data_IF_779306075444
#
_entry.id   IF_779306075444
#
_cell.length_a   1.000
_cell.length_b   1.000
_cell.length_c   1.000
_cell.angle_alpha   90.00
_cell.angle_beta   90.00
_cell.angle_gamma   90.00
#
_symmetry.space_group_name_H-M   'P 1'
#
loop_
_entity.id
_entity.type
_entity.pdbx_description
1 polymer ?
#
# COMPACT_ATOMS: atom_id res chain seq x y z
N UNK A 1 -25.22 32.81 47.64
CA UNK A 1 -24.21 31.72 47.07
C UNK A 1 -24.89 31.72 46.13
N UNK A 2 -23.58 31.61 44.61
CA UNK A 2 -23.85 31.27 43.18
C UNK A 2 -23.02 30.05 42.72
N UNK A 3 -23.53 28.92 42.88
CA UNK A 3 -22.78 27.84 42.20
C UNK A 3 -22.64 27.91 41.17
N UNK A 4 -21.40 28.00 40.40
CA UNK A 4 -20.90 27.79 38.74
C UNK A 4 -20.13 26.42 38.81
N UNK A 5 -21.24 25.56 37.99
CA UNK A 5 -20.31 23.65 37.89
C UNK A 5 -19.56 24.36 36.76
N UNK A 6 -18.32 23.56 36.67
CA UNK A 6 -17.24 23.06 36.04
C UNK A 6 -17.69 22.20 34.68
N UNK A 7 -17.93 23.35 33.22
CA UNK A 7 -17.99 21.97 32.20
C UNK A 7 -16.84 21.31 31.53
N UNK A 8 -16.56 20.69 32.13
CA UNK A 8 -15.40 19.62 31.50
C UNK A 8 -15.44 19.27 30.09
N UNK A 9 -14.90 19.86 28.81
CA UNK A 9 -15.02 19.40 27.66
C UNK A 9 -13.99 18.31 27.82
N UNK A 10 -13.93 17.01 27.41
CA UNK A 10 -13.79 16.06 27.31
C UNK A 10 -13.77 16.02 25.46
N UNK A 11 -12.56 16.16 24.62
CA UNK A 11 -12.88 16.19 23.19
C UNK A 11 -11.70 15.19 23.23
N UNK A 12 -12.37 13.54 22.98
CA UNK A 12 -12.29 12.35 22.76
C UNK A 12 -12.31 12.02 21.30
N UNK A 13 -10.74 12.58 20.28
CA UNK A 13 -10.55 12.71 19.35
C UNK A 13 -10.72 10.95 19.13
N UNK A 14 -11.02 10.16 18.90
CA UNK A 14 -10.94 8.89 18.46
C UNK A 14 -11.46 9.36 16.84
N UNK A 15 -10.10 8.70 16.14
CA UNK A 15 -9.71 8.51 14.89
C UNK A 15 -10.60 7.43 14.57
N UNK A 16 -11.73 7.45 14.96
CA UNK A 16 -12.39 5.55 14.12
C UNK A 16 -12.57 6.08 12.74
N UNK A 17 -11.60 5.89 11.48
CA UNK A 17 -11.19 5.75 10.01
C UNK A 17 -12.33 4.33 10.31
N UNK A 18 -13.23 4.19 10.49
CA UNK A 18 -14.31 3.40 9.85
C UNK A 18 -13.85 3.45 7.99
N UNK A 19 -13.21 2.25 7.62
CA UNK A 19 -12.92 1.96 6.52
C UNK A 19 -14.27 0.77 6.02
N UNK A 20 -14.72 1.19 5.08
CA UNK A 20 -15.94 0.13 4.61
C UNK A 20 -15.17 -0.38 3.85
N UNK A 21 -14.68 -1.61 4.50
CA UNK A 21 -14.53 -3.05 3.69
C UNK A 21 -15.80 -3.50 3.12
N UNK A 22 -16.56 -3.11 1.83
CA UNK A 22 -17.33 -3.74 1.08
C UNK A 22 -16.91 -5.44 1.12
N UNK A 23 -17.64 -6.97 1.35
CA UNK A 23 -17.35 -7.62 1.31
C UNK A 23 -16.99 -8.12 -0.60
N UNK A 24 -16.15 -7.95 -0.90
CA UNK A 24 -15.19 -7.95 -2.06
C UNK A 24 -14.26 -8.83 -1.69
N UNK A 25 -14.16 -10.10 -2.09
CA UNK A 25 -12.78 -11.02 -2.60
C UNK A 25 -12.72 -10.19 -3.88
N UNK A 26 -11.40 -9.60 -3.34
CA UNK A 26 -10.73 -8.85 -4.90
C UNK A 26 -10.28 -9.55 -5.20
N UNK A 27 -9.20 -10.40 -5.20
CA UNK A 27 -8.11 -11.26 -5.69
C UNK A 27 -9.04 -12.61 -6.44
N UNK A 28 -9.77 -13.16 -5.75
CA UNK A 28 -11.05 -13.89 -6.05
C UNK A 28 -10.15 -15.22 -5.44
N UNK A 29 -9.38 -15.10 -4.58
CA UNK A 29 -8.85 -16.27 -3.73
C UNK A 29 -10.20 -17.43 -3.16
N UNK A 30 -11.65 -16.90 -3.02
CA UNK A 30 -12.08 -17.33 -2.10
C UNK A 30 -12.34 -17.08 -0.30
N UNK A 31 -11.15 -16.12 0.26
CA UNK A 31 -11.64 -15.36 1.08
C UNK A 31 -11.82 -14.34 1.28
N UNK A 32 -12.78 -13.39 2.08
CA UNK A 32 -13.34 -12.21 1.75
C UNK A 32 -12.42 -11.16 2.48
N UNK A 33 -11.77 -10.09 1.86
CA UNK A 33 -10.83 -9.24 1.94
C UNK A 33 -10.98 -8.33 3.27
N UNK A 34 -12.27 -8.57 3.64
CA UNK A 34 -12.52 -8.26 5.59
C UNK A 34 -12.03 -9.09 6.34
N UNK A 35 -11.85 -10.27 6.50
CA UNK A 35 -11.28 -11.27 7.13
C UNK A 35 -9.50 -10.97 6.71
N UNK A 36 -9.11 -11.21 5.67
CA UNK A 36 -7.78 -10.83 5.26
C UNK A 36 -7.50 -10.00 6.09
N UNK A 37 -7.75 -8.59 6.00
CA UNK A 37 -7.66 -7.56 6.75
C UNK A 37 -7.37 -7.77 8.61
N UNK A 38 -8.44 -8.74 8.58
CA UNK A 38 -8.17 -9.30 10.29
C UNK A 38 -7.03 -9.87 10.72
N UNK A 39 -6.76 -10.38 9.64
CA UNK A 39 -5.83 -11.57 9.65
C UNK A 39 -4.36 -11.37 10.11
N UNK A 40 -4.20 -9.89 8.93
CA UNK A 40 -2.85 -9.04 8.31
C UNK A 40 -2.63 -7.94 10.13
N UNK A 41 -3.98 -7.22 10.08
CA UNK A 41 -3.43 -6.90 11.75
C UNK A 41 -3.42 -7.40 12.95
N UNK A 42 -4.24 -8.90 13.11
CA UNK A 42 -3.45 -9.67 13.99
C UNK A 42 -2.20 -10.46 14.04
N UNK A 43 -1.37 -10.45 12.89
CA UNK A 43 -0.25 -11.28 12.42
C UNK A 43 0.74 -10.28 12.28
N UNK A 44 0.01 -9.35 12.10
CA UNK A 44 1.21 -8.17 11.90
C UNK A 44 2.33 -8.38 12.37
N UNK A 45 4.03 -8.61 11.92
CA UNK A 45 5.12 -8.43 12.13
C UNK A 45 5.34 -7.10 13.31
N UNK A 46 6.04 -7.25 14.38
CA UNK A 46 6.54 -6.43 15.15
C UNK A 46 7.71 -5.98 15.20
N UNK A 47 8.13 -4.50 14.73
CA UNK A 47 9.48 -4.34 14.75
C UNK A 47 10.36 -3.71 15.68
N UNK A 48 10.97 -3.93 16.28
CA UNK A 48 12.02 -3.52 17.35
C UNK A 48 13.02 -2.90 16.94
N UNK A 49 13.48 -1.34 16.72
CA UNK A 49 14.83 -1.22 16.39
C UNK A 49 15.45 -0.60 17.36
N UNK A 50 16.73 -1.08 17.57
CA UNK A 50 17.77 0.40 18.36
C UNK A 50 17.33 1.52 17.99
N UNK A 51 17.40 2.34 19.42
CA UNK A 51 17.59 3.69 19.94
C UNK A 51 18.39 4.46 18.46
N UNK A 52 19.44 4.17 17.98
CA UNK A 52 20.49 4.67 17.56
C UNK A 52 20.40 4.02 15.64
N UNK A 53 19.56 3.13 15.32
CA UNK A 53 19.04 2.90 14.29
C UNK A 53 19.15 3.36 12.92
N UNK A 54 20.23 3.99 12.33
CA UNK A 54 20.07 4.74 11.03
C UNK A 54 18.84 4.37 10.23
N UNK A 55 18.83 3.24 9.38
CA UNK A 55 17.80 2.76 8.45
C UNK A 55 16.75 2.19 8.88
N UNK A 56 16.21 3.21 8.98
CA UNK A 56 14.52 3.01 9.64
C UNK A 56 13.84 2.58 8.21
N UNK A 57 12.91 1.37 8.79
CA UNK A 57 12.06 0.61 7.52
C UNK A 57 11.28 2.50 6.52
N UNK A 58 11.57 1.85 5.69
CA UNK A 58 10.62 2.61 4.19
C UNK A 58 9.81 1.84 3.88
N UNK A 59 8.16 2.73 4.14
CA UNK A 59 6.81 2.51 3.72
C UNK A 59 6.86 2.08 2.80
N UNK A 60 5.86 1.30 1.94
CA UNK A 60 5.80 0.76 0.52
C UNK A 60 5.45 2.18 -0.11
N UNK A 61 4.90 3.29 0.17
CA UNK A 61 4.71 5.09 -0.44
C UNK A 61 5.90 5.44 -0.81
N UNK A 62 6.72 5.27 0.70
CA UNK A 62 7.79 5.98 0.54
C UNK A 62 9.04 5.49 -0.50
N UNK A 63 9.03 3.80 -0.55
CA UNK A 63 9.48 3.53 -1.49
C UNK A 63 9.44 4.02 -3.69
N UNK A 64 7.81 3.91 -3.58
CA UNK A 64 7.19 3.97 -4.70
C UNK A 64 7.75 5.37 -5.41
N UNK A 65 7.38 6.38 -4.44
CA UNK A 65 7.80 7.49 -5.06
C UNK A 65 9.40 7.78 -5.92
N UNK A 66 10.39 6.67 -5.29
CA UNK A 66 11.65 7.15 -5.57
C UNK A 66 11.49 5.89 -6.60
N UNK A 67 11.05 5.63 -7.34
CA UNK A 67 10.80 4.97 -8.51
C UNK A 67 10.31 5.00 -9.82
N UNK A 68 11.27 4.57 -10.69
CA UNK A 68 10.05 5.08 -11.81
C UNK A 68 9.41 3.12 -12.29
N UNK A 69 8.89 3.16 -13.47
CA UNK A 69 8.33 1.53 -13.89
C UNK A 69 8.53 1.60 -15.13
N UNK A 70 9.07 0.48 -15.36
CA UNK A 70 9.31 0.00 -16.58
C UNK A 70 9.09 -1.67 -17.19
N UNK A 71 8.85 -1.66 -18.25
CA UNK A 71 8.66 -2.85 -19.11
C UNK A 71 10.22 -3.27 -19.27
N UNK A 72 10.23 -4.42 -18.82
CA UNK A 72 11.92 -4.79 -18.99
C UNK A 72 11.54 -6.07 -20.69
N UNK A 73 11.75 -5.89 -21.68
CA UNK A 73 11.78 -7.05 -22.26
C UNK A 73 13.28 -7.26 -22.99
N UNK A 74 13.58 -8.41 -23.11
CA UNK A 74 14.39 -9.10 -24.11
C UNK A 74 14.10 -8.20 -25.88
N UNK A 75 14.97 -7.66 -26.34
CA UNK A 75 15.09 -7.73 -27.87
C UNK A 75 15.65 -6.14 -28.22
N UNK A 76 16.49 -5.19 -27.60
CA UNK A 76 17.40 -4.12 -27.73
C UNK A 76 16.37 -2.91 -28.92
N UNK A 77 15.10 -3.27 -28.17
CA UNK A 77 13.40 -1.88 -28.04
C UNK A 77 14.63 -0.66 -27.60
N UNK A 78 13.87 0.31 -27.77
CA UNK A 78 14.01 1.36 -26.72
C UNK A 78 13.03 1.52 -25.62
N UNK A 79 13.88 2.09 -24.46
CA UNK A 79 13.49 2.05 -23.40
C UNK A 79 11.71 2.75 -22.96
N UNK A 80 11.00 1.46 -22.55
CA UNK A 80 9.77 1.44 -22.17
C UNK A 80 9.55 1.66 -20.76
N UNK A 81 9.37 2.92 -20.79
CA UNK A 81 9.24 3.54 -19.73
C UNK A 81 7.94 4.08 -19.38
N UNK A 82 6.84 3.21 -18.28
CA UNK A 82 5.14 3.00 -17.79
C UNK A 82 4.72 4.33 -17.16
N UNK A 83 5.73 4.52 -15.99
CA UNK A 83 5.32 5.67 -14.84
C UNK A 83 6.66 6.28 -15.08
N UNK A 84 6.65 7.60 -14.38
CA UNK A 84 7.74 8.18 -14.51
C UNK A 84 8.20 8.43 -13.04
N UNK A 85 9.55 8.72 -12.54
CA UNK A 85 9.94 8.55 -11.27
C UNK A 85 9.01 9.57 -10.22
N UNK A 86 8.31 9.14 -9.28
CA UNK A 86 7.63 9.29 -8.15
C UNK A 86 6.19 9.34 -8.89
N UNK A 87 5.66 9.10 -9.73
CA UNK A 87 4.42 8.76 -10.15
C UNK A 87 3.68 7.19 -9.86
N UNK A 88 4.65 6.47 -9.13
CA UNK A 88 4.20 5.03 -9.10
C UNK A 88 3.58 5.19 -7.87
N UNK A 89 2.05 4.61 -7.68
CA UNK A 89 1.65 4.40 -6.33
C UNK A 89 0.69 2.81 -6.26
N UNK A 90 0.21 2.59 -5.37
CA UNK A 90 0.15 1.36 -4.66
C UNK A 90 -1.21 1.16 -5.76
N UNK A 91 -2.10 2.19 -5.98
CA UNK A 91 -3.50 2.27 -6.81
C UNK A 91 -3.11 1.72 -8.52
N UNK A 92 -2.13 2.47 -8.84
CA UNK A 92 -1.72 2.13 -9.75
C UNK A 92 -0.44 1.27 -10.68
N UNK A 93 -0.07 1.08 -9.49
CA UNK A 93 1.11 -0.37 -9.85
C UNK A 93 0.36 -1.54 -10.45
N UNK A 94 -0.41 -2.00 -10.08
CA UNK A 94 -1.42 -3.20 -10.47
C UNK A 94 -2.05 -3.15 -11.70
N UNK A 95 -2.36 -2.11 -12.17
CA UNK A 95 -2.96 -1.74 -13.36
C UNK A 95 -2.61 -1.68 -14.46
N UNK A 96 -0.96 -1.62 -14.52
CA UNK A 96 0.07 -1.67 -15.88
C UNK A 96 0.03 -2.61 -16.68
N UNK A 97 -0.19 -2.73 -18.13
CA UNK A 97 -0.32 -3.73 -19.02
C UNK A 97 0.51 -2.92 -20.46
N UNK A 98 1.33 -3.85 -20.89
CA UNK A 98 2.20 -3.96 -21.61
C UNK A 98 1.36 -3.51 -22.98
N UNK A 99 0.99 -2.68 -23.60
CA UNK A 99 -0.15 -2.49 -24.82
C UNK A 99 -0.02 -3.10 -26.35
N UNK A 100 0.82 -3.89 -26.31
CA UNK A 100 1.24 -4.37 -27.35
C UNK A 100 1.41 -5.65 -26.85
N UNK A 101 1.96 -5.99 -25.88
CA UNK A 101 2.08 -7.86 -25.73
C UNK A 101 0.74 -8.03 -23.89
N UNK A 102 -0.32 -8.49 -24.68
CA UNK A 102 -1.88 -8.77 -23.77
C UNK A 102 -1.34 -9.93 -22.41
N UNK A 103 -0.37 -10.22 -22.41
CA UNK A 103 -0.28 -11.87 -21.63
C UNK A 103 0.95 -11.60 -20.93
N UNK A 104 1.44 -11.48 -19.92
CA UNK A 104 2.24 -12.00 -19.09
C UNK A 104 3.39 -11.31 -18.97
N UNK A 105 3.71 -10.28 -17.49
CA UNK A 105 5.69 -10.57 -17.36
C UNK A 105 5.88 -11.57 -17.73
N UNK A 106 6.81 -11.58 -18.46
CA UNK A 106 7.61 -12.76 -19.22
C UNK A 106 7.99 -13.45 -18.20
N UNK A 107 7.23 -14.34 -18.24
CA UNK A 107 8.41 -15.69 -17.18
C UNK A 107 9.64 -16.21 -17.99
N UNK A 108 10.94 -15.98 -17.21
CA UNK A 108 11.96 -16.43 -17.49
C UNK A 108 12.03 -18.29 -17.91
N UNK A 109 12.61 -18.47 -18.99
CA UNK A 109 12.64 -19.70 -19.48
C UNK A 109 14.31 -19.73 -19.45
N UNK A 110 15.16 -20.22 -18.21
CA UNK A 110 16.48 -20.91 -18.63
C UNK A 110 16.47 -21.69 -19.65
#
# INVERSE_FOLDING_TARGET
>A
MLTTTLASVVIGSLFVSSLSYANTDADQDGIDDSVEQTLLLKYAPKLYLHPDEDNKPSSIDWYLQRVAMRFHHDGGCSDDQILALGSVTQANLSQQAHQTKKMALLAHRQ
#
